data_IF_138839986509
#
_entry.id   IF_138839986509
#
_cell.length_a   1.000
_cell.length_b   1.000
_cell.length_c   1.000
_cell.angle_alpha   90.00
_cell.angle_beta   90.00
_cell.angle_gamma   90.00
#
_symmetry.space_group_name_H-M   'P 1'
#
loop_
_entity.id
_entity.type
_entity.pdbx_description
1 polymer ?
#
# COMPACT_ATOMS: atom_id res chain seq x y z
N UNK A 1 7.87 -8.72 12.23
CA UNK A 1 8.34 -9.46 11.25
C UNK A 1 7.24 -9.81 10.31
N UNK A 2 6.79 -8.59 9.26
CA UNK A 2 5.23 -8.88 8.83
C UNK A 2 5.03 -9.47 7.43
N UNK A 3 5.42 -9.74 6.12
CA UNK A 3 5.52 -10.24 5.58
C UNK A 3 5.50 -11.63 4.71
N UNK A 4 6.27 -12.20 5.32
CA UNK A 4 6.76 -13.88 5.49
C UNK A 4 5.55 -14.58 6.44
N UNK A 5 5.12 -13.78 7.26
CA UNK A 5 4.66 -14.75 8.90
C UNK A 5 6.07 -15.37 9.51
N UNK A 6 5.59 -15.66 10.55
CA UNK A 6 6.68 -16.53 11.54
C UNK A 6 6.67 -17.90 11.60
N UNK A 7 5.63 -18.56 10.59
CA UNK A 7 5.51 -19.67 10.45
C UNK A 7 5.91 -20.28 9.47
N UNK A 8 5.74 -19.77 8.68
CA UNK A 8 6.44 -19.64 6.74
C UNK A 8 8.02 -19.31 6.65
N UNK A 9 8.89 -18.82 7.81
CA UNK A 9 9.94 -18.53 8.17
C UNK A 9 10.36 -19.17 8.59
N UNK A 10 10.18 -19.71 9.56
CA UNK A 10 10.46 -21.34 10.13
C UNK A 10 10.52 -22.61 8.74
N UNK A 11 9.77 -22.51 8.53
CA UNK A 11 9.63 -23.66 7.12
C UNK A 11 10.93 -23.06 6.25
N UNK A 12 11.09 -21.91 5.87
CA UNK A 12 12.12 -21.79 4.67
C UNK A 12 13.44 -21.89 5.68
N UNK A 13 14.10 -21.23 6.90
CA UNK A 13 15.09 -21.17 6.99
C UNK A 13 15.39 -22.29 8.01
N UNK A 14 14.12 -23.12 8.67
CA UNK A 14 14.82 -24.06 9.39
C UNK A 14 15.25 -25.48 8.30
N UNK A 15 14.56 -25.62 7.03
CA UNK A 15 14.67 -26.30 6.12
C UNK A 15 15.43 -26.45 4.52
N UNK A 16 15.78 -25.06 4.77
CA UNK A 16 16.36 -24.68 3.12
C UNK A 16 15.58 -25.18 2.18
N UNK A 17 14.47 -25.32 2.45
CA UNK A 17 13.64 -26.00 1.05
C UNK A 17 13.30 -24.67 0.37
N UNK A 18 13.01 -24.57 -1.01
CA UNK A 18 12.69 -23.91 -1.79
C UNK A 18 11.40 -23.74 -1.81
N UNK A 19 10.81 -22.55 -2.46
CA UNK A 19 9.15 -22.29 -2.35
C UNK A 19 9.02 -21.52 -4.00
N UNK A 20 7.59 -22.35 -4.27
CA UNK A 20 7.25 -22.08 -5.65
C UNK A 20 6.52 -20.52 -5.83
N UNK A 21 6.61 -19.90 -6.86
CA UNK A 21 5.76 -18.19 -6.56
C UNK A 21 4.23 -18.68 -6.67
N UNK A 22 3.52 -19.48 -6.84
CA UNK A 22 2.21 -20.20 -6.22
C UNK A 22 2.25 -20.33 -4.61
N UNK A 23 3.30 -20.67 -4.33
CA UNK A 23 3.43 -20.83 -2.65
C UNK A 23 3.44 -19.39 -2.06
N UNK A 24 4.36 -18.82 -2.94
CA UNK A 24 4.67 -17.45 -2.47
C UNK A 24 3.36 -16.28 -2.42
N UNK A 25 2.46 -16.40 -3.56
CA UNK A 25 1.47 -15.74 -3.59
C UNK A 25 0.24 -16.32 -2.24
N UNK A 26 -0.04 -17.64 -2.07
CA UNK A 26 -0.71 -18.42 -1.25
C UNK A 26 -0.63 -18.14 0.38
N UNK A 27 0.84 -17.98 0.53
CA UNK A 27 1.42 -17.50 1.72
C UNK A 27 0.79 -15.64 1.72
N UNK A 28 0.91 -15.16 1.23
CA UNK A 28 0.63 -13.22 1.38
C UNK A 28 2.12 -12.74 1.02
N UNK A 29 3.29 -13.37 1.11
CA UNK A 29 4.15 -12.80 0.07
C UNK A 29 4.14 -12.06 -1.26
N UNK A 30 3.85 -12.91 -2.32
CA UNK A 30 3.43 -11.87 -3.46
C UNK A 30 2.17 -11.21 -3.44
N UNK A 31 1.98 -10.29 -3.79
CA UNK A 31 0.55 -9.67 -3.67
C UNK A 31 -0.38 -10.12 -5.11
N UNK A 32 0.15 -9.87 -6.44
CA UNK A 32 0.13 -11.05 -7.34
C UNK A 32 0.85 -11.96 -8.02
N UNK A 33 -0.17 -12.47 -9.10
CA UNK A 33 0.85 -13.30 -10.04
C UNK A 33 0.34 -13.20 -11.64
N UNK A 34 0.86 -12.77 -12.47
CA UNK A 34 -0.05 -12.56 -14.01
C UNK A 34 1.31 -13.29 -14.73
N UNK A 35 0.60 -13.74 -16.36
CA UNK A 35 1.54 -13.69 -17.29
C UNK A 35 2.98 -12.53 -17.20
N UNK A 36 3.76 -13.06 -18.07
CA UNK A 36 4.52 -12.26 -18.41
C UNK A 36 4.41 -11.58 -19.42
N UNK A 37 3.72 -11.71 -20.29
CA UNK A 37 2.99 -10.58 -21.24
C UNK A 37 1.78 -9.68 -21.05
N UNK A 38 1.53 -9.66 -19.89
CA UNK A 38 0.52 -8.77 -19.04
C UNK A 38 1.30 -7.91 -18.00
N UNK A 39 2.59 -8.38 -17.63
CA UNK A 39 3.14 -7.74 -16.27
C UNK A 39 2.94 -6.23 -16.21
N UNK A 40 3.49 -5.50 -17.39
CA UNK A 40 3.84 -4.32 -17.49
C UNK A 40 2.04 -3.67 -17.31
N UNK A 41 1.43 -4.27 -17.99
CA UNK A 41 -0.29 -3.32 -18.25
C UNK A 41 -0.46 -4.03 -16.75
N UNK A 42 -0.34 -5.05 -15.99
CA UNK A 42 -0.52 -4.55 -14.24
C UNK A 42 -0.17 -4.02 -13.55
N UNK A 43 1.11 -3.77 -14.04
CA UNK A 43 2.30 -2.79 -13.06
C UNK A 43 1.09 -1.46 -13.23
N UNK A 44 1.78 -1.00 -14.72
CA UNK A 44 0.45 0.48 -15.07
C UNK A 44 -0.87 0.21 -14.21
N UNK A 45 -1.33 -0.19 -14.28
CA UNK A 45 -2.83 -0.55 -13.68
C UNK A 45 -2.54 -0.11 -12.11
N UNK A 46 -1.73 -0.38 -11.61
CA UNK A 46 -1.62 -0.49 -10.40
C UNK A 46 -0.86 1.09 -9.58
N UNK A 47 -0.01 1.92 -10.78
CA UNK A 47 0.96 2.52 -10.50
C UNK A 47 -0.01 3.54 -11.07
N UNK A 48 -1.14 3.96 -11.96
CA UNK A 48 -2.58 4.68 -12.36
C UNK A 48 -3.18 4.37 -11.48
N UNK A 49 -3.36 3.64 -10.86
CA UNK A 49 -4.43 4.03 -9.28
C UNK A 49 -3.77 4.79 -8.27
N UNK A 50 -2.39 4.22 -7.75
CA UNK A 50 -1.85 5.28 -7.37
C UNK A 50 -1.41 6.48 -7.30
N UNK A 51 -1.39 6.81 -8.17
CA UNK A 51 -0.41 7.89 -9.17
C UNK A 51 -2.26 9.18 -9.08
N UNK A 52 -3.64 8.72 -9.33
CA UNK A 52 -4.56 9.11 -9.00
C UNK A 52 -4.85 9.59 -7.83
N UNK A 53 -4.10 8.93 -6.55
CA UNK A 53 -4.81 9.39 -5.26
C UNK A 53 -3.62 10.31 -4.79
N UNK A 54 -4.08 11.70 -3.47
CA UNK A 54 -3.80 12.50 -2.95
C UNK A 54 -2.42 11.80 -2.33
N UNK A 55 -1.00 12.61 -2.78
CA UNK A 55 0.43 11.92 -2.63
C UNK A 55 0.52 12.06 -0.55
N UNK A 56 0.24 13.40 -0.21
CA UNK A 56 0.42 13.47 1.05
C UNK A 56 -0.51 12.74 2.12
N UNK A 57 -1.86 12.43 1.47
CA UNK A 57 -2.71 11.36 2.73
C UNK A 57 -2.28 9.88 2.51
N UNK A 58 -1.69 9.57 1.53
CA UNK A 58 -1.52 8.21 1.19
C UNK A 58 -0.03 8.02 2.04
N UNK A 59 0.55 9.30 2.06
CA UNK A 59 1.99 8.99 3.03
C UNK A 59 1.57 8.80 4.37
N UNK A 60 0.21 9.46 5.02
CA UNK A 60 0.35 10.08 5.89
C UNK A 60 0.04 8.44 6.28
N UNK A 61 -1.14 7.66 5.73
CA UNK A 61 -2.07 6.77 5.94
C UNK A 61 -1.14 5.34 6.08
N UNK A 62 -0.56 5.31 4.69
CA UNK A 62 0.98 4.18 4.53
C UNK A 62 1.47 4.15 5.70
N UNK A 63 1.97 5.68 6.15
CA UNK A 63 2.96 5.23 7.75
C UNK A 63 1.83 4.72 8.79
N UNK A 64 0.62 5.25 8.77
CA UNK A 64 0.37 4.66 10.30
C UNK A 64 -0.21 2.86 10.35
N UNK A 65 -0.51 2.64 8.64
CA UNK A 65 -0.49 1.29 8.62
C UNK A 65 0.68 0.42 9.26
N UNK A 66 1.88 1.06 8.51
CA UNK A 66 3.18 0.50 9.07
C UNK A 66 3.37 0.56 10.43
N UNK A 67 3.13 1.61 11.21
CA UNK A 67 3.40 1.97 12.84
C UNK A 67 2.54 0.86 13.38
N UNK A 68 1.03 0.88 12.93
CA UNK A 68 0.34 -0.09 13.54
C UNK A 68 0.77 -1.32 13.40
N UNK A 69 0.93 -2.20 12.35
CA UNK A 69 1.72 -2.89 12.03
C UNK A 69 2.51 -4.04 12.62
N UNK A 70 3.60 -2.55 13.25
CA UNK A 70 4.53 -3.23 14.62
C UNK A 70 5.01 -2.90 15.44
N UNK A 71 3.45 -2.58 15.91
CA UNK A 71 3.00 -2.29 17.28
C UNK A 71 3.85 -0.98 18.00
N UNK A 72 3.70 -0.14 17.00
CA UNK A 72 4.48 0.86 16.96
C UNK A 72 3.97 2.30 16.45
N UNK A 73 2.57 2.48 16.85
CA UNK A 73 1.53 3.63 16.50
C UNK A 73 1.93 4.66 17.12
N UNK A 74 2.51 5.61 17.24
CA UNK A 74 1.45 6.92 17.68
C UNK A 74 0.27 7.11 17.82
N UNK A 75 -0.12 7.53 18.07
CA UNK A 75 -2.07 7.82 17.96
C UNK A 75 -1.99 9.22 17.68
N UNK A 76 -1.71 9.92 18.04
CA UNK A 76 -1.47 11.45 18.44
C UNK A 76 -0.78 12.07 17.32
N UNK A 77 0.35 11.48 17.00
CA UNK A 77 1.14 11.70 15.07
C UNK A 77 0.40 11.21 14.23
N UNK A 78 -0.58 10.43 14.52
CA UNK A 78 -1.15 9.66 13.24
C UNK A 78 -2.29 10.13 13.14
N UNK A 79 -3.30 11.04 14.05
CA UNK A 79 -4.70 11.93 14.29
C UNK A 79 -3.80 13.23 13.67
N UNK A 80 -3.04 13.61 14.37
CA UNK A 80 -2.43 14.64 13.51
C UNK A 80 -2.13 14.86 12.17
N UNK A 81 -1.23 13.84 11.39
CA UNK A 81 -1.01 13.44 9.97
C UNK A 81 -2.47 13.54 9.09
N UNK A 82 -3.57 12.82 9.93
CA UNK A 82 -4.46 12.90 9.19
C UNK A 82 -5.28 14.45 9.23
N UNK A 83 -5.58 14.80 10.62
CA UNK A 83 -5.74 16.54 10.15
C UNK A 83 -5.09 17.30 9.56
N UNK A 84 -3.63 17.11 9.56
CA UNK A 84 -2.92 18.32 8.28
C UNK A 84 -3.30 17.71 6.84
N UNK A 85 -3.69 16.41 6.53
CA UNK A 85 -3.90 16.15 5.52
C UNK A 85 -5.63 16.44 4.73
N UNK A 86 -6.56 16.81 5.72
CA UNK A 86 -7.59 16.99 5.58
C UNK A 86 -7.73 18.96 5.65
N UNK A 87 -6.27 19.46 5.60
CA UNK A 87 -6.98 20.90 5.75
C UNK A 87 -5.93 21.43 4.50
N UNK A 88 -5.05 20.73 3.67
CA UNK A 88 -4.22 20.71 2.37
C UNK A 88 -4.97 21.28 0.96
N UNK A 89 -3.87 21.04 0.45
CA UNK A 89 -4.78 21.45 -0.77
C UNK A 89 -5.15 20.78 -2.11
N UNK A 90 -4.80 19.47 -1.58
CA UNK A 90 -4.65 18.11 -1.89
C UNK A 90 -6.68 17.99 -1.55
N UNK A 91 -6.96 17.79 -0.27
CA UNK A 91 -8.27 17.77 -0.12
C UNK A 91 -9.41 18.84 -0.88
N UNK A 92 -8.98 20.79 -0.51
CA UNK A 92 -9.80 21.07 -1.69
C UNK A 92 -9.84 20.70 -3.51
N UNK A 93 -8.20 20.64 -3.80
CA UNK A 93 -8.47 19.67 -4.91
C UNK A 93 -9.31 18.87 -5.24
N UNK A 94 -9.44 17.44 -4.45
CA UNK A 94 -10.25 16.76 -4.30
C UNK A 94 -11.64 16.84 -4.14
N UNK A 95 -12.10 17.70 -3.43
CA UNK A 95 -13.59 18.51 -3.25
C UNK A 95 -13.93 19.31 -4.65
N UNK A 96 -13.16 19.66 -5.16
CA UNK A 96 -13.04 20.37 -6.68
C UNK A 96 -13.43 19.93 -7.60
N UNK A 97 -12.76 18.68 -7.82
CA UNK A 97 -12.60 17.71 -9.08
C UNK A 97 -13.68 16.82 -8.74
N UNK A 98 -14.14 16.21 -7.54
CA UNK A 98 -15.51 15.99 -7.57
C UNK A 98 -16.92 16.28 -8.01
N UNK A 99 -16.89 17.79 -7.47
CA UNK A 99 -17.82 18.73 -7.83
C UNK A 99 -18.01 19.11 -9.09
N UNK A 100 -16.48 19.44 -10.09
CA UNK A 100 -16.64 19.80 -11.53
C UNK A 100 -16.64 17.92 -12.32
N UNK A 101 -16.99 16.97 -11.64
CA UNK A 101 -16.84 15.56 -12.14
C UNK A 101 -15.83 15.41 -13.15
N UNK A 102 -14.53 15.98 -12.69
CA UNK A 102 -13.32 15.56 -13.25
C UNK A 102 -12.14 14.70 -12.67
N UNK A 103 -11.78 14.27 -13.13
CA UNK A 103 -10.12 13.40 -12.62
C UNK A 103 -9.25 14.32 -11.59
N UNK A 104 -8.56 14.50 -10.51
CA UNK A 104 -8.42 15.88 -9.39
C UNK A 104 -6.66 15.62 -9.94
N UNK A 105 -6.58 16.98 -9.80
CA UNK A 105 -5.15 16.88 -9.61
C UNK A 105 -3.80 16.96 -8.85
N UNK A 106 -3.20 16.14 -8.55
CA UNK A 106 -2.36 15.98 -7.44
C UNK A 106 -1.15 16.14 -7.40
#
# INVERSE_FOLDING_TARGET
MTRLGVDNAKKLFLTAQKITAPEMLRIGYLTAMVPVETLDEEVDKLANILAGNAPNAMRGMKRAINEFARGALDEQAADQRHRDSMRGDEIKEGIRAFAEKRLPRF
#
